data_IF_398784862649
#
_entry.id   IF_398784862649
#
_cell.length_a   1.000
_cell.length_b   1.000
_cell.length_c   1.000
_cell.angle_alpha   90.00
_cell.angle_beta   90.00
_cell.angle_gamma   90.00
#
_symmetry.space_group_name_H-M   'P 1'
#
loop_
_entity.id
_entity.type
_entity.pdbx_description
1 polymer ?
#
# COMPACT_ATOMS: atom_id res chain seq x y z
N UNK A 1 9.59 11.03 -18.63
CA UNK A 1 8.67 9.93 -17.97
C UNK A 1 9.00 10.31 -15.96
N UNK A 2 7.55 10.63 -15.67
CA UNK A 2 7.61 10.65 -14.32
C UNK A 2 7.94 9.38 -13.60
N UNK A 3 8.87 8.89 -13.23
CA UNK A 3 9.24 7.49 -12.04
C UNK A 3 8.21 7.62 -11.08
N UNK A 4 7.32 6.82 -10.92
CA UNK A 4 6.59 6.17 -9.77
C UNK A 4 7.08 5.91 -8.96
N UNK A 5 6.91 5.95 -7.65
CA UNK A 5 7.42 5.14 -6.64
C UNK A 5 7.15 3.89 -6.44
N UNK A 6 8.12 3.00 -5.83
CA UNK A 6 8.12 1.77 -6.04
C UNK A 6 7.00 1.17 -5.06
N UNK A 7 6.29 1.88 -3.89
CA UNK A 7 5.17 1.35 -3.63
C UNK A 7 3.56 1.51 -4.71
N UNK A 8 3.82 2.84 -5.29
CA UNK A 8 2.80 2.60 -6.33
C UNK A 8 2.86 1.79 -7.61
N UNK A 9 4.10 1.02 -7.96
CA UNK A 9 4.22 -0.24 -8.62
C UNK A 9 3.06 -1.82 -8.40
N UNK A 10 3.03 -1.74 -7.15
CA UNK A 10 2.46 -2.68 -6.05
C UNK A 10 0.89 -2.04 -6.03
N UNK A 11 0.73 -1.01 -5.93
CA UNK A 11 -0.88 -0.70 -6.11
C UNK A 11 -1.45 -0.92 -7.57
N UNK A 12 -0.52 -0.75 -8.99
CA UNK A 12 -0.75 -0.74 -10.19
C UNK A 12 -1.30 -2.29 -10.15
N UNK A 13 -0.54 -3.31 -9.48
CA UNK A 13 -0.67 -4.42 -9.60
C UNK A 13 -1.75 -4.71 -9.03
N UNK A 14 -2.19 -4.39 -7.90
CA UNK A 14 -3.83 -4.44 -7.16
C UNK A 14 -4.61 -3.73 -7.73
N UNK A 15 -4.48 -2.27 -8.09
CA UNK A 15 -5.97 -1.20 -8.56
C UNK A 15 -5.90 -1.03 -9.95
N UNK A 16 -4.89 -1.56 -10.73
CA UNK A 16 -4.94 -0.99 -12.36
C UNK A 16 -4.43 0.02 -12.73
N UNK A 17 -4.87 0.61 -13.87
CA UNK A 17 -4.43 2.31 -14.21
C UNK A 17 -6.08 2.95 -14.26
N UNK A 18 -6.72 2.41 -14.21
CA UNK A 18 -8.11 2.58 -14.53
C UNK A 18 -8.60 3.55 -13.24
N UNK A 19 -9.65 5.24 -13.74
CA UNK A 19 -9.32 5.83 -12.96
C UNK A 19 -10.18 6.22 -11.43
N UNK A 20 -10.98 5.08 -11.28
CA UNK A 20 -11.94 5.00 -10.54
C UNK A 20 -10.92 3.76 -9.40
N UNK A 21 -10.13 2.99 -9.84
CA UNK A 21 -9.26 2.35 -9.11
C UNK A 21 -8.14 2.96 -8.88
N UNK A 22 -7.58 3.79 -9.49
CA UNK A 22 -6.52 4.69 -9.14
C UNK A 22 -6.79 5.66 -8.07
N UNK A 23 -7.77 5.85 -8.01
CA UNK A 23 -7.98 6.98 -7.15
C UNK A 23 -7.87 6.45 -5.28
N UNK A 24 -8.18 4.98 -5.00
CA UNK A 24 -7.53 4.23 -4.30
C UNK A 24 -6.35 3.96 -3.99
N UNK A 25 -5.61 4.26 -4.41
CA UNK A 25 -3.88 4.12 -4.74
C UNK A 25 -3.45 4.95 -3.01
N UNK A 26 -3.84 6.14 -2.95
CA UNK A 26 -3.35 6.86 -1.84
C UNK A 26 -3.64 6.00 -0.01
N UNK A 27 -5.18 5.48 -0.69
CA UNK A 27 -6.04 5.24 0.70
C UNK A 27 -4.81 3.97 0.92
N UNK A 28 -4.63 2.77 0.29
CA UNK A 28 -4.05 1.59 0.41
C UNK A 28 -2.61 1.37 0.83
N UNK A 29 -2.04 2.87 0.37
CA UNK A 29 -0.57 2.71 0.34
C UNK A 29 -0.77 3.50 2.18
N UNK A 30 -1.71 4.10 2.83
CA UNK A 30 -1.93 4.25 4.11
C UNK A 30 -2.22 3.22 4.88
N UNK A 31 -3.28 2.39 4.45
CA UNK A 31 -2.92 0.70 5.00
C UNK A 31 -1.81 0.25 4.89
N UNK A 32 -1.09 0.30 3.82
CA UNK A 32 0.05 -1.00 4.20
C UNK A 32 1.20 -0.11 5.12
N UNK A 33 1.49 1.42 5.32
CA UNK A 33 1.89 1.93 6.05
C UNK A 33 1.41 1.52 7.55
N UNK A 34 0.59 1.62 7.65
CA UNK A 34 -0.47 1.69 8.73
C UNK A 34 0.02 -0.46 9.40
N UNK A 35 -0.01 -0.56 8.29
CA UNK A 35 0.30 -2.52 8.45
C UNK A 35 1.33 -2.97 9.13
N UNK A 36 2.72 -2.36 8.36
CA UNK A 36 3.71 -1.98 8.81
C UNK A 36 4.25 -2.22 10.15
N UNK A 37 3.24 -1.40 10.78
CA UNK A 37 3.55 -1.44 12.74
C UNK A 37 3.00 -2.35 13.33
N UNK A 38 2.59 -3.31 12.37
CA UNK A 38 1.57 -4.39 13.41
C UNK A 38 0.45 -4.97 12.95
N UNK A 39 -0.12 -5.63 13.11
CA UNK A 39 -1.67 -6.14 12.76
C UNK A 39 -2.82 -5.18 13.22
N UNK A 40 -3.14 -5.32 13.07
CA UNK A 40 -4.26 -3.79 13.03
C UNK A 40 -6.05 -4.38 12.85
N UNK A 41 -6.59 -4.08 13.60
CA UNK A 41 -8.35 -4.54 13.45
C UNK A 41 -9.23 -3.66 12.48
N UNK A 42 -10.70 -4.10 12.10
CA UNK A 42 -11.24 -3.84 10.83
C UNK A 42 -11.37 -1.94 11.52
N UNK A 43 -11.86 -1.87 13.40
CA UNK A 43 -12.13 -0.53 13.36
C UNK A 43 -10.80 0.40 13.61
N UNK A 44 -9.91 0.22 13.53
CA UNK A 44 -8.47 0.71 13.65
C UNK A 44 -8.14 0.85 12.59
N UNK A 45 -8.21 0.02 11.25
CA UNK A 45 -7.84 0.75 10.15
C UNK A 45 -8.80 1.19 9.37
N UNK A 46 -10.53 1.43 10.10
CA UNK A 46 -11.51 2.03 9.75
C UNK A 46 -11.04 3.74 9.56
N UNK A 47 -10.60 4.13 11.29
CA UNK A 47 -9.65 5.06 11.67
C UNK A 47 -8.77 5.67 11.27
N UNK A 48 -8.05 5.16 11.02
CA UNK A 48 -6.77 5.23 10.33
C UNK A 48 -7.38 5.88 8.36
N UNK A 49 -8.32 5.59 7.86
CA UNK A 49 -9.01 5.55 7.11
C UNK A 49 -10.35 6.30 7.00
N UNK A 50 -10.44 7.33 7.74
CA UNK A 50 -11.41 8.17 8.40
C UNK A 50 -12.75 7.65 7.52
N UNK A 51 -13.05 6.29 7.90
CA UNK A 51 -14.24 5.95 7.48
C UNK A 51 -15.14 5.18 8.67
N UNK A 52 -16.34 5.67 8.19
CA UNK A 52 -17.37 5.96 9.21
C UNK A 52 -18.21 3.89 8.90
N UNK A 53 -17.49 3.12 9.86
CA UNK A 53 -18.13 1.63 9.47
C UNK A 53 -19.36 1.06 9.95
N UNK A 54 -19.75 2.38 11.10
CA UNK A 54 -21.48 2.20 11.03
C UNK A 54 -22.35 1.99 10.17
N UNK A 55 -21.90 2.90 8.99
CA UNK A 55 -22.86 2.97 7.88
C UNK A 55 -22.36 1.85 6.64
N UNK A 56 -23.17 1.05 6.18
CA UNK A 56 -23.52 0.09 4.72
C UNK A 56 -22.25 0.99 4.06
N UNK A 57 -22.30 2.02 3.64
CA UNK A 57 -21.56 3.02 2.75
C UNK A 57 -20.18 2.83 3.17
N UNK A 58 -19.80 3.13 4.71
CA UNK A 58 -18.25 3.35 4.60
C UNK A 58 -17.87 1.83 4.89
N UNK A 59 -18.52 0.83 5.24
CA UNK A 59 -18.29 -0.98 4.83
C UNK A 59 -17.93 -0.97 3.87
N UNK A 60 -18.65 -0.52 2.96
CA UNK A 60 -18.61 -0.66 1.40
C UNK A 60 -17.20 -0.35 0.88
N UNK A 61 -17.01 0.84 1.21
CA UNK A 61 -15.59 1.62 0.54
C UNK A 61 -14.84 0.88 1.42
N UNK A 62 -14.90 0.45 2.70
CA UNK A 62 -13.24 -0.64 2.92
C UNK A 62 -13.54 -1.47 2.47
N UNK A 63 -14.24 -2.21 2.17
CA UNK A 63 -14.15 -3.61 1.74
C UNK A 63 -13.47 -3.79 0.03
N UNK A 64 -14.02 -2.24 -0.24
CA UNK A 64 -13.67 -2.15 -1.81
C UNK A 64 -12.23 -2.12 -1.64
N UNK A 65 -11.80 -1.21 -0.72
CA UNK A 65 -10.58 -1.33 -0.28
C UNK A 65 -9.16 -2.00 -0.53
N UNK A 66 -9.88 -3.06 0.47
CA UNK A 66 -9.29 -4.09 1.46
C UNK A 66 -8.99 -5.05 0.37
N UNK A 67 -10.04 -5.31 -0.44
CA UNK A 67 -9.98 -6.64 -1.42
C UNK A 67 -9.31 -6.87 -2.22
N UNK A 68 -8.30 -6.00 -2.89
CA UNK A 68 -7.58 -6.06 -4.18
C UNK A 68 -6.36 -6.09 -3.59
N UNK A 69 -6.02 -5.81 -1.51
CA UNK A 69 -5.10 -6.02 -1.08
C UNK A 69 -4.81 -7.36 -0.90
N UNK A 70 -5.83 -7.75 -0.56
CA UNK A 70 -5.85 -9.03 -0.18
C UNK A 70 -5.85 -10.21 -1.47
N UNK A 71 -6.39 -10.18 -2.16
CA UNK A 71 -6.19 -10.65 -3.74
C UNK A 71 -4.87 -10.89 -4.18
N UNK A 72 -4.30 -10.02 -3.93
CA UNK A 72 -2.70 -9.45 -4.43
C UNK A 72 -2.15 -10.32 -3.79
N UNK A 73 -2.52 -11.28 -2.32
CA UNK A 73 -1.45 -11.54 -1.25
C UNK A 73 -0.63 -10.64 -0.45
N UNK A 74 -1.00 -9.05 -1.06
CA UNK A 74 -0.07 -8.10 -0.15
C UNK A 74 -0.33 -8.23 1.12
N UNK A 75 -1.43 -8.37 1.66
CA UNK A 75 -2.48 -8.55 2.87
C UNK A 75 -3.07 -10.04 3.57
N UNK A 76 -3.08 -10.29 5.06
CA UNK A 76 -3.58 -11.35 5.11
C UNK A 76 -4.84 -10.88 6.51
N UNK A 77 -5.48 -11.64 6.54
CA UNK A 77 -6.14 -11.64 7.76
C UNK A 77 -6.88 -12.87 8.48
N UNK A 78 -6.92 -12.46 9.99
CA UNK A 78 -6.91 -13.74 10.68
C UNK A 78 -8.12 -13.32 12.15
N UNK A 79 -8.47 -14.14 12.30
CA UNK A 79 -9.80 -14.33 13.46
C UNK A 79 -8.55 -14.17 14.46
N UNK A 80 -9.11 -13.44 15.79
CA UNK A 80 -8.76 -13.52 16.97
C UNK A 80 -10.33 -12.59 18.01
N UNK A 81 -9.97 -13.32 19.12
CA UNK A 81 -10.84 -12.99 20.08
C UNK A 81 -12.36 -12.86 19.66
N UNK A 82 -13.37 -13.01 18.27
CA UNK A 82 -14.51 -12.65 17.81
C UNK A 82 -13.89 -11.02 16.82
N UNK A 83 -13.01 -10.76 16.88
CA UNK A 83 -12.19 -9.85 16.24
C UNK A 83 -11.62 -10.48 14.61
N UNK A 84 -11.71 -9.25 13.37
CA UNK A 84 -11.13 -9.74 12.36
C UNK A 84 -9.70 -8.62 12.83
N UNK A 85 -8.60 -9.50 12.40
CA UNK A 85 -7.14 -8.44 12.14
C UNK A 85 -6.49 -8.82 11.14
N UNK A 86 -6.24 -7.49 10.35
CA UNK A 86 -5.29 -7.57 9.17
C UNK A 86 -4.11 -7.54 9.69
N UNK A 87 -3.24 -8.08 8.55
CA UNK A 87 -1.68 -7.64 8.93
C UNK A 87 -0.92 -7.69 7.30
N UNK A 88 0.12 -7.33 6.96
CA UNK A 88 0.68 -7.85 6.17
C UNK A 88 0.92 -8.98 6.07
N UNK A 89 1.01 -9.68 5.07
CA UNK A 89 1.72 -11.05 4.65
C UNK A 89 2.91 -11.29 4.28
N UNK A 90 3.51 -12.33 5.16
CA UNK A 90 5.31 -12.54 4.25
C UNK A 90 5.99 -12.08 2.86
N UNK A 91 4.83 -12.26 2.10
CA UNK A 91 5.29 -11.80 0.50
C UNK A 91 4.89 -10.16 0.65
N UNK A 92 3.89 -9.48 0.91
CA UNK A 92 3.46 -8.49 1.39
C UNK A 92 4.82 -7.53 1.42
N UNK A 93 5.28 -8.06 2.41
CA UNK A 93 6.11 -7.40 3.43
C UNK A 93 7.24 -7.56 2.93
N UNK A 94 7.61 -8.66 2.47
CA UNK A 94 9.06 -8.67 1.69
C UNK A 94 8.62 -7.76 -0.22
N UNK A 95 7.65 -7.61 -0.73
CA UNK A 95 7.06 -7.17 -1.52
C UNK A 95 7.69 -5.30 -1.90
N UNK A 96 7.41 -4.91 -0.24
CA UNK A 96 7.29 -3.91 0.38
C UNK A 96 8.40 -3.08 0.52
N UNK A 97 9.36 -4.00 1.60
CA UNK A 97 10.66 -3.28 1.96
C UNK A 97 11.81 -3.79 0.67
N UNK A 98 11.47 -4.74 -0.61
CA UNK A 98 12.32 -3.74 -1.88
C UNK A 98 11.89 -2.96 -2.66
N UNK A 99 10.45 -2.79 -2.76
CA UNK A 99 10.49 -1.22 -3.22
C UNK A 99 10.47 -0.03 -2.47
N UNK A 100 10.72 0.13 -1.13
CA UNK A 100 10.88 1.21 -0.55
C UNK A 100 12.94 0.92 -0.27
N UNK A 101 13.49 0.13 -0.77
CA UNK A 101 14.89 -0.66 -0.93
C UNK A 101 15.25 0.16 -2.36
N UNK A 102 14.57 0.22 -3.05
CA UNK A 102 14.41 0.61 -4.87
C UNK A 102 14.58 2.32 -4.61
N UNK A 103 13.40 2.81 -4.25
CA UNK A 103 13.13 3.64 -4.14
C UNK A 103 14.15 4.91 -3.09
N UNK A 104 14.95 4.09 -2.30
CA UNK A 104 16.07 5.03 -1.72
C UNK A 104 17.35 4.54 -2.36
N UNK A 105 17.63 3.51 -2.81
CA UNK A 105 18.96 3.53 -3.59
C UNK A 105 18.78 4.62 -4.94
N UNK A 106 17.38 4.53 -5.41
CA UNK A 106 17.21 6.32 -6.40
C UNK A 106 17.72 7.39 -6.21
N UNK A 107 17.32 7.68 -5.07
CA UNK A 107 17.66 8.85 -4.19
C UNK A 107 18.91 8.92 -3.27
N UNK A 108 19.49 7.83 -3.21
CA UNK A 108 20.90 7.51 -2.59
C UNK A 108 22.36 7.81 -3.78
N UNK A 109 22.05 7.22 -5.32
CA UNK A 109 22.86 7.23 -6.30
C UNK A 109 22.19 8.93 -6.76
N UNK A 110 23.54 9.51 -6.51
CA UNK A 110 23.74 10.60 -7.63
C UNK A 110 23.78 9.69 -8.65
N UNK A 111 22.68 10.44 -10.00
CA UNK A 111 22.60 9.84 -10.85
C UNK A 111 24.55 10.73 -11.68
N UNK A 112 24.77 9.79 -11.61
CA UNK A 112 26.46 9.94 -12.34
C UNK A 112 25.90 11.15 -13.82
N UNK A 113 25.73 12.18 -13.88
CA UNK A 113 25.38 13.17 -14.22
C UNK A 113 26.76 13.77 -15.30
N UNK A 114 27.27 12.78 -16.22
CA UNK A 114 28.36 13.15 -17.19
C UNK A 114 28.81 14.67 -16.73
N UNK A 115 29.54 15.01 -16.11
CA UNK A 115 30.08 16.06 -16.31
C UNK A 115 31.38 15.86 -17.40
N UNK A 116 30.94 16.10 -18.88
CA UNK A 116 31.92 16.46 -19.87
C UNK A 116 32.49 17.28 -19.94
N UNK A 117 33.43 17.47 -19.72
CA UNK A 117 34.58 18.80 -18.90
C UNK A 117 34.82 18.99 -20.64
N UNK A 118 34.61 19.72 -21.37
CA UNK A 118 34.69 20.75 -22.55
C UNK A 118 36.38 21.12 -21.89
N UNK A 119 37.17 20.77 -23.18
CA UNK A 119 38.19 21.36 -23.25
C UNK A 119 38.44 21.99 -24.65
#
# INVERSE_FOLDING_TARGET
>A
MEERSGAERLLDLAYGNHPKSAALKPKALKILRVLREGPKSVEELGKALELDLNTAAGKKKFYVLMKPLRETGMISARKAGGKTFYYLSYEGFNQYLREIRKEAEYWLNPVQGEVKNSI
#
